data_IF_394416874804
#
_entry.id   IF_394416874804
#
_cell.length_a   1.000
_cell.length_b   1.000
_cell.length_c   1.000
_cell.angle_alpha   90.00
_cell.angle_beta   90.00
_cell.angle_gamma   90.00
#
_symmetry.space_group_name_H-M   'P 1'
#
loop_
_entity.id
_entity.type
_entity.pdbx_description
1 polymer ?
#
# COMPACT_ATOMS: atom_id res chain seq x y z
N UNK A 1 4.27 21.73 13.02
CA UNK A 1 3.40 21.63 11.38
C UNK A 1 2.87 20.54 10.54
N UNK A 2 3.63 19.23 10.05
CA UNK A 2 3.52 18.45 9.69
C UNK A 2 2.15 17.29 9.66
N UNK A 3 1.84 17.47 10.85
CA UNK A 3 0.85 16.95 11.80
C UNK A 3 -0.98 18.04 10.96
N UNK A 4 -0.50 19.47 10.27
CA UNK A 4 -1.39 20.13 9.60
C UNK A 4 -1.80 19.88 8.33
N UNK A 5 -0.73 19.13 7.36
CA UNK A 5 -0.66 18.70 6.18
C UNK A 5 -0.61 17.56 5.78
N UNK A 6 -1.36 16.36 6.60
CA UNK A 6 -1.74 15.52 5.50
C UNK A 6 -0.21 14.04 5.01
N UNK A 7 0.67 14.95 6.02
CA UNK A 7 1.53 13.70 5.90
C UNK A 7 1.73 12.52 5.99
N UNK A 8 0.91 12.16 6.95
CA UNK A 8 0.79 10.46 7.41
C UNK A 8 0.74 9.43 6.09
N UNK A 9 0.97 7.79 7.30
CA UNK A 9 0.17 6.88 6.24
C UNK A 9 -0.90 6.64 6.60
N UNK A 10 -1.86 6.06 5.59
CA UNK A 10 -2.62 5.65 5.81
C UNK A 10 -2.71 4.19 5.21
N UNK A 11 -3.01 3.29 5.88
CA UNK A 11 -2.94 1.69 6.13
C UNK A 11 -4.52 0.80 5.90
N UNK A 12 -4.47 -0.20 5.77
CA UNK A 12 -5.70 -1.54 5.40
C UNK A 12 -4.32 -2.68 6.08
N UNK A 13 -5.08 -3.63 6.85
CA UNK A 13 -4.94 -4.56 7.35
C UNK A 13 -5.87 -5.80 7.46
N UNK A 14 -5.50 -7.13 7.48
CA UNK A 14 -6.58 -7.92 7.48
C UNK A 14 -6.70 -8.29 8.92
N UNK A 15 -5.42 -8.01 9.51
CA UNK A 15 -5.58 -8.05 11.53
C UNK A 15 -4.09 -7.41 11.87
N UNK A 16 -4.32 -7.51 13.04
CA UNK A 16 -3.49 -7.08 13.83
C UNK A 16 -3.05 -7.71 15.10
N UNK A 17 -1.59 -8.06 15.42
CA UNK A 17 -1.18 -8.38 16.80
C UNK A 17 -0.58 -7.05 17.55
N UNK A 18 -1.45 -7.22 18.51
CA UNK A 18 -0.94 -5.73 19.29
C UNK A 18 -0.48 -6.75 21.01
N UNK A 19 0.48 -6.00 21.50
CA UNK A 19 1.18 -6.25 22.91
C UNK A 19 0.57 -5.04 23.70
N UNK A 20 0.89 -5.52 24.77
CA UNK A 20 0.42 -3.94 26.13
C UNK A 20 2.40 -3.63 26.52
N UNK A 21 2.51 -2.51 26.59
CA UNK A 21 3.85 -2.05 26.74
C UNK A 21 3.63 -1.33 28.05
N UNK A 22 4.60 -0.63 28.79
CA UNK A 22 4.60 0.70 29.33
C UNK A 22 4.03 1.66 29.11
N UNK A 23 4.61 2.01 27.91
CA UNK A 23 3.77 2.76 26.94
C UNK A 23 2.54 3.28 26.21
N UNK A 24 2.47 2.17 25.77
CA UNK A 24 0.80 1.84 25.63
C UNK A 24 0.62 0.54 24.75
N UNK A 25 -0.25 0.73 23.48
CA UNK A 25 -0.24 -0.67 22.76
C UNK A 25 1.15 -0.35 21.36
N UNK A 26 1.11 -1.55 21.23
CA UNK A 26 2.25 -1.67 20.19
C UNK A 26 1.71 -3.00 19.49
N UNK A 27 1.84 -2.37 17.80
CA UNK A 27 1.54 -3.65 16.68
C UNK A 27 2.82 -4.32 16.58
N UNK A 28 3.09 -5.51 17.14
CA UNK A 28 3.94 -6.45 16.83
C UNK A 28 3.85 -7.08 15.28
N UNK A 29 2.56 -7.24 14.59
CA UNK A 29 2.31 -8.06 13.28
C UNK A 29 0.78 -7.23 12.71
N UNK A 30 1.13 -7.27 11.28
CA UNK A 30 -0.21 -7.15 10.63
C UNK A 30 -0.03 -8.26 9.58
N UNK A 31 -1.09 -8.61 9.04
CA UNK A 31 -1.19 -9.36 8.25
C UNK A 31 -1.84 -8.47 6.80
N UNK A 32 -1.57 -8.62 5.32
CA UNK A 32 -2.02 -7.81 4.31
C UNK A 32 -1.74 -6.28 4.58
N UNK A 33 -0.77 -5.77 5.05
CA UNK A 33 -0.54 -4.46 5.68
C UNK A 33 -0.54 -4.03 4.19
N UNK A 34 -1.35 -2.84 3.50
CA UNK A 34 -1.37 -1.98 2.72
C UNK A 34 -1.26 -0.50 3.01
N UNK A 35 -0.41 0.24 2.23
CA UNK A 35 -0.31 1.38 2.52
C UNK A 35 -1.14 2.36 1.57
N UNK A 36 -2.58 2.92 1.63
CA UNK A 36 -3.38 2.75 0.65
C UNK A 36 -3.57 4.57 0.35
N UNK A 37 -2.43 5.72 0.99
CA UNK A 37 -2.21 6.84 0.95
C UNK A 37 -1.00 7.29 1.58
N UNK A 38 0.24 7.96 1.12
CA UNK A 38 1.22 8.39 1.90
C UNK A 38 2.73 8.17 1.16
N UNK A 39 2.18 7.96 -0.34
CA UNK A 39 3.58 7.27 -1.22
C UNK A 39 4.41 8.86 -1.28
N UNK A 40 4.08 9.92 -1.22
CA UNK A 40 5.32 10.83 -1.30
C UNK A 40 6.18 11.07 0.41
N UNK A 41 5.53 10.41 1.28
CA UNK A 41 6.20 9.75 2.25
C UNK A 41 7.01 9.22 2.71
N UNK A 42 6.44 8.24 1.92
CA UNK A 42 7.26 6.70 1.59
C UNK A 42 8.22 7.07 0.76
N UNK A 43 7.99 7.52 -0.66
CA UNK A 43 9.08 8.19 -1.30
C UNK A 43 10.33 8.59 -0.31
N UNK A 44 9.89 9.72 0.34
CA UNK A 44 10.72 10.95 0.76
C UNK A 44 12.00 10.10 1.74
N UNK A 45 11.21 9.02 2.69
CA UNK A 45 11.85 7.75 3.71
C UNK A 45 12.75 7.33 2.73
N UNK A 46 12.49 6.91 1.78
CA UNK A 46 13.56 5.64 0.67
C UNK A 46 14.05 6.65 0.60
N UNK A 47 14.23 7.72 -0.19
CA UNK A 47 15.36 8.92 -0.60
C UNK A 47 16.26 9.44 0.64
N UNK A 48 15.61 9.34 1.92
CA UNK A 48 16.80 9.81 2.98
C UNK A 48 17.22 8.40 3.40
N UNK A 49 16.57 7.30 3.54
CA UNK A 49 17.18 6.20 3.70
C UNK A 49 18.31 5.47 2.65
N UNK A 50 18.84 5.64 1.55
CA UNK A 50 19.42 5.87 0.54
C UNK A 50 20.87 6.23 0.69
N UNK A 51 20.69 7.64 1.58
CA UNK A 51 21.75 8.82 1.95
C UNK A 51 22.07 8.35 3.18
N UNK A 52 21.75 8.20 4.07
CA UNK A 52 21.74 7.96 5.56
C UNK A 52 20.86 7.23 6.43
N UNK A 53 20.70 6.27 6.36
CA UNK A 53 20.31 5.03 7.29
C UNK A 53 19.82 5.70 8.95
N UNK A 54 21.04 6.12 9.33
CA UNK A 54 20.70 6.86 10.92
C UNK A 54 19.85 7.76 10.80
N UNK A 55 19.91 9.07 9.86
CA UNK A 55 18.90 10.02 9.61
C UNK A 55 17.67 9.77 10.35
N UNK A 56 17.16 7.96 9.89
CA UNK A 56 15.71 7.83 10.49
C UNK A 56 15.37 7.41 12.05
N UNK A 57 16.42 7.42 12.29
CA UNK A 57 16.30 7.30 13.70
C UNK A 57 15.70 7.44 14.58
N UNK A 58 15.10 9.10 14.50
CA UNK A 58 14.66 9.82 14.92
C UNK A 58 13.37 10.61 14.39
N UNK A 59 13.10 9.81 13.26
CA UNK A 59 11.56 10.09 12.32
C UNK A 59 10.21 9.66 12.62
N UNK A 60 9.31 10.04 12.86
CA UNK A 60 8.35 9.05 13.86
C UNK A 60 7.20 10.05 12.61
N UNK A 61 6.81 8.77 11.76
CA UNK A 61 5.49 8.72 10.93
C UNK A 61 3.98 8.40 11.19
N UNK A 62 2.98 9.58 12.14
CA UNK A 62 1.86 9.31 11.79
C UNK A 62 1.27 8.01 11.05
N UNK A 63 0.34 6.89 11.38
CA UNK A 63 -0.22 6.07 10.66
C UNK A 63 -1.48 5.91 10.96
N UNK A 64 -2.65 5.98 10.37
CA UNK A 64 -4.07 5.39 10.38
C UNK A 64 -4.32 4.35 10.06
N UNK A 65 -3.97 3.36 10.74
CA UNK A 65 -4.32 1.98 10.38
C UNK A 65 -6.07 1.48 10.40
N UNK A 66 -6.44 0.87 9.67
CA UNK A 66 -7.85 0.35 9.44
C UNK A 66 -8.01 -1.36 9.32
N UNK A 67 -8.24 -1.87 10.10
CA UNK A 67 -8.81 -3.16 9.98
C UNK A 67 -9.36 -3.52 9.55
N UNK A 68 -9.43 -4.44 8.02
CA UNK A 68 -10.76 -4.60 7.51
C UNK A 68 -11.15 -6.60 7.38
N UNK A 69 -11.98 -7.03 8.28
CA UNK A 69 -12.21 -8.59 7.75
C UNK A 69 -11.94 -8.63 6.15
N UNK A 70 -11.57 -9.93 6.05
CA UNK A 70 -11.52 -10.85 4.48
C UNK A 70 -12.45 -11.18 3.88
N UNK A 71 -13.33 -10.73 4.60
CA UNK A 71 -14.68 -10.76 3.72
C UNK A 71 -15.51 -9.37 3.21
N UNK A 72 -14.57 -8.42 3.75
CA UNK A 72 -15.10 -7.10 3.00
C UNK A 72 -14.13 -6.44 2.48
N UNK A 73 -13.19 -6.93 2.21
CA UNK A 73 -11.79 -6.13 1.46
C UNK A 73 -12.03 -5.67 0.06
N UNK A 74 -12.26 -6.28 -0.64
CA UNK A 74 -12.71 -6.02 -2.10
C UNK A 74 -13.31 -5.30 -1.85
N UNK A 75 -14.68 -5.17 -1.02
CA UNK A 75 -15.67 -3.43 -1.01
C UNK A 75 -14.96 -2.35 -0.78
N UNK A 76 -14.57 -2.62 0.52
CA UNK A 76 -14.28 -1.32 1.59
C UNK A 76 -13.13 -1.20 1.31
N UNK A 77 -11.61 -1.72 0.84
CA UNK A 77 -10.67 -1.27 0.50
C UNK A 77 -10.62 0.24 -0.66
N UNK A 78 -11.30 -0.37 -1.50
CA UNK A 78 -11.39 0.69 -2.72
C UNK A 78 -11.94 1.36 -2.25
N UNK A 79 -12.66 1.91 -1.38
CA UNK A 79 -13.97 3.03 -0.75
C UNK A 79 -12.77 3.88 0.22
N UNK A 80 -12.11 3.41 1.29
CA UNK A 80 -11.08 3.73 2.11
C UNK A 80 -9.84 4.61 0.92
N UNK A 81 -9.34 3.38 -0.34
CA UNK A 81 -8.66 3.92 -0.46
C UNK A 81 -8.88 5.78 -1.67
N UNK A 82 -10.24 5.30 -2.25
CA UNK A 82 -10.78 6.88 -2.70
C UNK A 82 -10.73 7.58 -2.07
N UNK A 83 -11.42 7.40 -0.74
CA UNK A 83 -11.77 8.76 0.33
C UNK A 83 -10.44 9.36 0.78
N UNK A 84 -9.85 8.63 1.57
CA UNK A 84 -8.09 8.86 1.85
C UNK A 84 -7.01 9.43 0.85
N UNK A 85 -7.75 9.51 -0.61
CA UNK A 85 -7.18 9.96 -1.73
C UNK A 85 -7.86 11.81 -1.98
N UNK A 86 -9.75 11.66 -1.71
CA UNK A 86 -9.83 12.92 -2.43
C UNK A 86 -10.18 14.23 -2.16
N UNK A 87 -8.89 14.40 -1.35
CA UNK A 87 -8.90 15.30 -0.93
C UNK A 87 -7.01 15.89 -1.37
N UNK A 88 -6.38 14.86 -2.11
CA UNK A 88 -6.11 15.62 -3.45
C UNK A 88 -6.49 14.90 -4.91
N UNK A 89 -6.27 15.59 -5.90
CA UNK A 89 -6.43 15.14 -7.45
C UNK A 89 -6.02 13.81 -7.82
N UNK A 90 -6.68 12.63 -7.64
CA UNK A 90 -6.08 11.43 -8.06
C UNK A 90 -6.17 11.12 -9.39
N UNK A 91 -5.28 10.47 -9.98
CA UNK A 91 -5.61 10.73 -11.26
C UNK A 91 -6.40 9.57 -11.91
N UNK A 92 -7.22 9.59 -12.72
CA UNK A 92 -8.43 8.38 -12.96
C UNK A 92 -7.44 7.26 -12.90
N UNK A 93 -6.43 7.13 -13.99
CA UNK A 93 -5.65 5.58 -13.55
C UNK A 93 -5.09 4.86 -12.57
N UNK A 94 -4.68 5.70 -11.50
CA UNK A 94 -4.58 5.71 -10.38
C UNK A 94 -5.77 5.02 -9.18
N UNK A 95 -6.35 5.48 -9.79
CA UNK A 95 -7.78 5.03 -8.70
C UNK A 95 -8.43 3.87 -9.68
N UNK A 96 -7.71 3.62 -11.07
CA UNK A 96 -8.59 2.17 -11.77
C UNK A 96 -7.03 1.18 -11.62
N UNK A 97 -6.08 1.48 -11.26
CA UNK A 97 -5.06 0.48 -11.08
C UNK A 97 -5.12 -0.88 -10.67
N UNK A 98 -6.30 -0.90 -9.65
CA UNK A 98 -7.04 -2.38 -9.00
C UNK A 98 -8.18 -3.10 -9.30
N UNK A 99 -8.98 -2.30 -10.40
CA UNK A 99 -10.27 -2.39 -11.04
C UNK A 99 -10.09 -4.06 -11.71
N UNK A 100 -11.42 -5.16 -11.09
CA UNK A 100 -11.39 -6.29 -11.43
C UNK A 100 -10.63 -6.97 -12.91
N UNK A 101 -10.95 -5.77 -13.96
CA UNK A 101 -10.44 -5.98 -15.16
C UNK A 101 -8.54 -6.18 -15.07
N UNK A 102 -8.37 -5.10 -14.56
CA UNK A 102 -6.53 -4.77 -14.05
C UNK A 102 -6.07 -6.03 -13.51
N UNK A 103 -6.39 -6.70 -12.27
CA UNK A 103 -6.36 -8.10 -11.77
C UNK A 103 -6.41 -9.21 -12.24
N UNK A 104 -7.47 -9.60 -13.18
CA UNK A 104 -6.68 -10.33 -13.87
C UNK A 104 -6.44 -10.45 -14.90
N UNK A 105 -6.17 -10.11 -15.52
CA UNK A 105 -4.61 -9.36 -16.84
C UNK A 105 -3.82 -9.71 -16.27
N UNK A 106 -3.44 -9.25 -14.68
CA UNK A 106 -2.13 -9.48 -14.01
C UNK A 106 -1.96 -11.44 -13.64
N UNK A 107 -3.38 -11.45 -13.38
CA UNK A 107 -3.51 -13.22 -13.36
C UNK A 107 -3.37 -14.28 -14.26
N UNK A 108 -3.93 -13.58 -15.60
CA UNK A 108 -3.53 -14.27 -17.27
C UNK A 108 -2.24 -14.00 -17.45
N UNK A 109 -1.33 -12.86 -17.52
CA UNK A 109 0.08 -12.68 -17.10
C UNK A 109 0.92 -13.68 -16.40
N UNK A 110 0.88 -14.27 -15.59
CA UNK A 110 1.35 -14.67 -14.28
C UNK A 110 0.52 -16.07 -15.10
N UNK A 111 -0.18 -16.63 -15.93
CA UNK A 111 -0.70 -18.09 -15.88
C UNK A 111 -0.01 -18.38 -17.45
N UNK A 112 -0.31 -17.38 -18.42
CA UNK A 112 -0.96 -17.72 -19.89
C UNK A 112 1.31 -17.37 -20.19
N UNK A 113 1.58 -18.29 -20.79
CA UNK A 113 3.31 -17.79 -21.70
C UNK A 113 2.71 -16.97 -23.08
N UNK A 114 3.59 -16.01 -23.11
CA UNK A 114 3.28 -15.02 -24.42
C UNK A 114 3.77 -16.32 -25.41
N UNK A 115 3.01 -15.96 -26.59
CA UNK A 115 2.77 -16.89 -27.92
C UNK A 115 4.72 -16.71 -28.35
N UNK A 116 5.18 -17.95 -28.53
CA UNK A 116 6.73 -17.59 -29.10
C UNK A 116 6.69 -16.51 -30.69
N UNK A 117 7.51 -16.05 -30.38
CA UNK A 117 8.19 -15.31 -31.39
C UNK A 117 8.55 -15.97 -32.72
N UNK A 118 8.25 -15.54 -33.71
CA UNK A 118 8.81 -15.94 -35.23
C UNK A 118 9.68 -16.50 -35.47
N UNK A 119 9.82 -17.80 -36.06
CA UNK A 119 11.10 -18.89 -35.69
C UNK A 119 11.69 -19.20 -34.60
N UNK A 120 10.93 -19.14 -33.25
CA UNK A 120 11.43 -19.71 -32.31
C UNK A 120 10.46 -20.70 -31.67
N UNK A 121 11.07 -21.52 -31.47
CA UNK A 121 10.46 -22.96 -30.76
C UNK A 121 10.32 -23.05 -29.17
N UNK A 122 10.31 -21.79 -28.53
CA UNK A 122 9.81 -21.99 -26.76
C UNK A 122 8.79 -20.61 -26.86
N UNK A 123 7.94 -21.52 -25.65
CA UNK A 123 6.66 -20.94 -25.26
C UNK A 123 7.16 -20.13 -24.14
N UNK A 124 7.37 -18.61 -23.90
CA UNK A 124 8.15 -18.16 -22.76
C UNK A 124 7.30 -17.54 -21.61
#
# INVERSE_FOLDING_TARGET
MFFSYNNGLSATADSVEVEKTSDGLRIVSATNLQIVNGGQTTASLHAARKISPETLEQVHVQMKLTVVPSNAYEEVVPFISKYANSQNKVSAADFFSNYPFHMRMEEYSRRVLAPAAEGTNRET
#
